data_IF_874139217288
#
_entry.id   IF_874139217288
#
_cell.length_a   1.000
_cell.length_b   1.000
_cell.length_c   1.000
_cell.angle_alpha   90.00
_cell.angle_beta   90.00
_cell.angle_gamma   90.00
#
_symmetry.space_group_name_H-M   'P 1'
#
loop_
_entity.id
_entity.type
_entity.pdbx_description
1 polymer ?
#
# COMPACT_ATOMS: atom_id res chain seq x y z
N UNK A 1 12.15 9.33 16.27
CA UNK A 1 11.28 8.28 14.70
C UNK A 1 12.04 8.17 13.42
N UNK A 2 12.57 7.48 13.30
CA UNK A 2 13.11 6.49 12.56
C UNK A 2 12.58 6.93 11.08
N UNK A 3 13.53 7.53 10.10
CA UNK A 3 13.67 7.81 8.54
C UNK A 3 13.71 6.42 8.23
N UNK A 4 13.20 5.80 7.05
CA UNK A 4 13.27 4.67 6.67
C UNK A 4 13.67 6.11 5.37
N UNK A 5 15.36 5.60 5.00
CA UNK A 5 15.97 5.82 3.40
C UNK A 5 15.80 5.33 2.46
N UNK A 6 14.83 5.70 1.52
CA UNK A 6 14.52 5.15 0.39
C UNK A 6 15.90 5.02 -0.88
N UNK A 7 16.88 6.21 -0.73
CA UNK A 7 18.07 5.75 -2.00
C UNK A 7 18.27 4.38 -1.21
N UNK A 8 19.36 4.30 -2.59
CA UNK A 8 20.09 3.20 -2.50
C UNK A 8 21.24 2.96 -2.58
N UNK A 9 22.13 2.85 -2.25
CA UNK A 9 23.50 2.63 -2.60
C UNK A 9 23.69 1.81 -4.14
N UNK A 10 23.95 2.65 -4.94
CA UNK A 10 24.21 1.33 -6.36
C UNK A 10 26.30 1.33 -6.29
N UNK A 11 26.26 0.12 -6.20
CA UNK A 11 27.86 -0.58 -6.62
C UNK A 11 27.94 -0.32 -7.75
N UNK A 12 27.71 -0.48 -8.86
CA UNK A 12 27.49 -0.32 -9.85
C UNK A 12 27.01 0.92 -11.24
N UNK A 13 28.05 1.62 -12.13
CA UNK A 13 27.48 2.79 -12.65
C UNK A 13 26.32 2.34 -13.66
N UNK A 14 25.04 2.64 -13.16
CA UNK A 14 24.46 2.12 -14.08
C UNK A 14 23.63 3.12 -15.26
N UNK A 15 23.38 2.86 -16.76
CA UNK A 15 23.40 3.86 -17.53
C UNK A 15 22.97 4.91 -17.18
N UNK A 16 21.53 4.49 -16.55
CA UNK A 16 20.63 5.47 -15.69
C UNK A 16 19.85 4.94 -14.80
N UNK A 17 20.18 5.55 -13.40
CA UNK A 17 20.13 5.25 -11.97
C UNK A 17 18.52 5.86 -12.00
N UNK A 18 17.75 5.09 -11.23
CA UNK A 18 16.17 5.43 -10.67
C UNK A 18 16.26 6.79 -9.89
N UNK A 19 16.40 8.07 -10.30
CA UNK A 19 16.12 8.94 -8.94
C UNK A 19 14.83 8.91 -8.29
N UNK A 20 13.99 7.98 -8.09
CA UNK A 20 12.69 7.62 -7.47
C UNK A 20 12.81 8.28 -5.96
N UNK A 21 13.48 7.30 -5.55
CA UNK A 21 13.78 6.99 -4.24
C UNK A 21 14.74 8.24 -3.52
N UNK A 22 15.61 8.80 -3.96
CA UNK A 22 16.01 10.21 -3.79
C UNK A 22 14.84 11.41 -3.89
N UNK A 23 14.30 11.42 -5.20
CA UNK A 23 13.25 12.29 -4.84
C UNK A 23 12.20 11.89 -3.70
N UNK A 24 12.23 10.99 -3.22
CA UNK A 24 11.43 10.45 -2.45
C UNK A 24 11.57 11.78 -1.10
N UNK A 25 13.21 10.88 -0.82
CA UNK A 25 13.65 11.20 0.44
C UNK A 25 13.87 12.79 0.61
N UNK A 26 14.11 13.41 -0.56
CA UNK A 26 14.38 14.89 -0.79
C UNK A 26 12.78 15.79 0.12
N UNK A 27 11.57 15.03 -1.08
CA UNK A 27 10.58 16.32 -1.17
C UNK A 27 9.47 15.66 -0.23
N UNK A 28 9.73 14.35 0.48
CA UNK A 28 8.45 13.49 1.02
C UNK A 28 8.76 12.22 2.14
N UNK A 29 10.19 12.63 2.70
CA UNK A 29 10.80 11.76 3.57
C UNK A 29 9.42 10.28 4.32
N UNK A 30 9.95 9.19 3.89
CA UNK A 30 8.86 8.52 5.01
C UNK A 30 9.40 7.95 6.19
N UNK A 31 8.41 8.36 7.42
CA UNK A 31 9.23 7.50 8.60
C UNK A 31 8.34 6.19 9.22
N UNK A 32 9.11 5.23 10.09
CA UNK A 32 8.37 4.47 10.87
C UNK A 32 6.91 4.93 11.53
N UNK A 33 5.73 4.35 11.23
CA UNK A 33 4.69 4.83 12.09
C UNK A 33 3.88 6.27 11.12
N UNK A 34 4.62 6.23 9.92
CA UNK A 34 4.27 7.02 9.20
C UNK A 34 3.08 6.78 8.00
N UNK A 35 1.80 7.15 8.02
CA UNK A 35 0.71 7.18 6.81
C UNK A 35 1.29 8.36 5.48
N UNK A 36 1.33 7.53 4.42
CA UNK A 36 2.01 8.32 3.30
C UNK A 36 0.45 8.31 2.34
N UNK A 37 0.11 9.29 1.32
CA UNK A 37 -0.88 8.82 0.18
C UNK A 37 0.00 9.39 -1.18
N UNK A 38 -0.04 8.64 -2.00
CA UNK A 38 0.26 8.91 -3.69
C UNK A 38 -1.19 9.51 -4.57
N UNK A 39 -0.89 10.60 -4.43
CA UNK A 39 -2.15 11.30 -5.49
C UNK A 39 -1.75 11.60 -6.70
N UNK A 40 -2.48 10.59 -7.88
CA UNK A 40 -1.83 10.75 -9.08
C UNK A 40 -2.71 10.28 -9.84
N UNK A 41 -2.90 11.12 -11.34
CA UNK A 41 -3.77 10.78 -12.25
C UNK A 41 -3.83 9.53 -12.87
N UNK A 42 -4.76 8.81 -13.91
CA UNK A 42 -3.90 7.55 -14.30
C UNK A 42 -2.87 7.98 -15.46
N UNK A 43 -2.07 6.44 -15.42
CA UNK A 43 -1.27 6.31 -15.52
C UNK A 43 -0.07 7.51 -15.78
N UNK A 44 0.04 8.04 -14.64
CA UNK A 44 1.38 8.72 -14.12
C UNK A 44 2.28 8.11 -13.44
N UNK A 45 2.33 7.02 -13.77
CA UNK A 45 3.41 5.91 -12.95
C UNK A 45 4.00 6.01 -11.54
N UNK A 46 2.13 5.76 -10.92
CA UNK A 46 1.95 5.32 -9.73
C UNK A 46 2.55 4.46 -9.33
N UNK A 47 2.25 2.90 -10.18
CA UNK A 47 3.00 1.84 -10.03
C UNK A 47 4.32 1.83 -9.97
N UNK A 48 5.20 2.42 -10.74
CA UNK A 48 6.43 2.57 -10.92
C UNK A 48 7.10 2.82 -9.86
N UNK A 49 6.37 3.87 -8.97
CA UNK A 49 6.87 4.66 -7.44
C UNK A 49 6.58 3.47 -6.42
N UNK A 50 5.53 2.87 -6.22
CA UNK A 50 5.19 1.34 -5.58
C UNK A 50 6.34 0.54 -5.46
N UNK A 51 6.72 0.18 -6.86
CA UNK A 51 7.22 -0.74 -6.76
C UNK A 51 8.88 -0.30 -6.36
N UNK A 52 9.42 1.13 -6.51
CA UNK A 52 10.63 1.73 -6.46
C UNK A 52 10.67 1.73 -5.05
N UNK A 53 9.51 2.17 -4.13
CA UNK A 53 9.39 1.90 -2.23
C UNK A 53 9.68 0.68 -2.24
N UNK A 54 9.06 -0.21 -2.65
CA UNK A 54 8.92 -1.16 -1.95
C UNK A 54 10.37 -2.24 -2.34
N UNK A 55 11.29 -2.32 -3.69
CA UNK A 55 12.51 -2.47 -3.61
C UNK A 55 13.44 -1.32 -2.74
N UNK A 56 13.33 -0.17 -2.65
CA UNK A 56 14.24 0.38 -1.61
C UNK A 56 14.32 -0.11 -0.17
N UNK A 57 12.75 -0.97 0.08
CA UNK A 57 12.39 -1.06 1.55
C UNK A 57 13.69 -2.48 1.61
N UNK A 58 12.48 -2.92 1.02
CA UNK A 58 13.75 -4.78 0.94
C UNK A 58 14.74 -4.60 0.69
N UNK A 59 15.60 -3.82 -0.06
CA UNK A 59 17.04 -3.93 -0.01
C UNK A 59 17.34 -3.02 1.23
N UNK A 60 17.40 -1.86 1.89
CA UNK A 60 17.84 -0.75 2.87
C UNK A 60 17.38 -1.40 4.36
N UNK A 61 16.22 -2.12 4.68
CA UNK A 61 15.21 -2.61 5.34
C UNK A 61 14.83 -3.70 5.66
N UNK A 62 15.50 -5.16 5.20
CA UNK A 62 15.37 -6.26 5.05
C UNK A 62 14.37 -6.74 6.26
N UNK A 63 14.77 -6.36 7.55
CA UNK A 63 14.10 -6.73 8.88
C UNK A 63 12.67 -6.75 8.47
N UNK A 64 12.39 -5.18 7.89
CA UNK A 64 10.84 -5.05 7.51
C UNK A 64 10.42 -6.02 6.84
N UNK A 65 8.78 -6.02 7.59
CA UNK A 65 8.40 -7.09 6.70
C UNK A 65 7.20 -6.52 5.79
N UNK A 66 7.80 -6.36 4.31
CA UNK A 66 6.78 -6.07 3.65
C UNK A 66 5.47 -6.28 2.60
N UNK A 67 4.39 -5.75 2.99
CA UNK A 67 3.05 -6.23 2.32
C UNK A 67 2.81 -5.41 1.42
N UNK A 68 2.56 -6.00 -0.03
CA UNK A 68 2.24 -5.35 -1.09
C UNK A 68 0.56 -5.76 -1.52
N UNK A 69 0.00 -4.83 -1.22
CA UNK A 69 -1.63 -5.10 -1.44
C UNK A 69 -2.79 -4.35 -2.41
N UNK A 70 -2.74 -5.09 -3.43
CA UNK A 70 -3.40 -4.84 -4.69
C UNK A 70 -4.82 -5.55 -4.75
N UNK A 71 -6.14 -4.11 -4.75
CA UNK A 71 -7.64 -4.39 -4.85
C UNK A 71 -7.85 -4.05 -5.86
N UNK A 72 -8.51 -5.14 -6.71
CA UNK A 72 -8.98 -4.54 -7.75
C UNK A 72 -8.26 -4.46 -8.84
N UNK A 73 -7.27 -4.54 -8.72
CA UNK A 73 -6.02 -4.87 -9.97
C UNK A 73 -6.38 -5.59 -11.16
N UNK A 74 -5.50 -5.31 -12.08
CA UNK A 74 -5.77 -6.46 -13.18
C UNK A 74 -4.30 -7.59 -13.03
N UNK A 75 -4.34 -8.77 -12.99
CA UNK A 75 -3.98 -10.03 -12.92
C UNK A 75 -2.48 -9.95 -13.88
N UNK A 76 -2.19 -9.35 -15.03
CA UNK A 76 -0.96 -8.96 -15.49
C UNK A 76 -0.21 -7.68 -14.20
N UNK A 77 -0.68 -6.89 -13.82
CA UNK A 77 -0.50 -6.09 -13.25
C UNK A 77 0.33 -6.37 -11.26
N UNK A 78 -0.58 -7.83 -11.14
CA UNK A 78 -0.44 -8.78 -10.09
C UNK A 78 1.05 -9.31 -10.11
N UNK A 79 1.11 -10.38 -11.41
CA UNK A 79 2.34 -10.43 -11.59
C UNK A 79 3.01 -9.92 -11.62
N UNK A 80 3.44 -8.78 -12.44
CA UNK A 80 4.42 -7.96 -12.67
C UNK A 80 5.04 -7.35 -11.06
N UNK A 81 3.90 -7.07 -10.33
CA UNK A 81 4.08 -6.76 -8.80
C UNK A 81 5.03 -8.13 -8.58
N UNK A 82 4.74 -8.96 -8.16
CA UNK A 82 5.27 -10.52 -8.13
C UNK A 82 6.47 -10.65 -8.49
N UNK A 83 7.35 -10.48 -9.68
CA UNK A 83 8.30 -10.95 -10.26
C UNK A 83 9.27 -9.37 -9.65
N UNK A 84 8.74 -8.07 -9.22
CA UNK A 84 9.46 -6.98 -9.40
C UNK A 84 10.09 -6.75 -7.99
N UNK A 85 9.49 -7.05 -7.24
CA UNK A 85 9.29 -6.96 -5.51
C UNK A 85 9.74 -8.09 -4.70
N UNK A 86 10.32 -7.65 -3.96
CA UNK A 86 11.00 -8.66 -2.59
C UNK A 86 10.26 -8.17 -1.69
N UNK A 87 8.98 -9.30 -1.64
CA UNK A 87 8.00 -9.16 -0.56
C UNK A 87 6.70 -9.68 -0.80
N UNK A 88 5.83 -9.66 0.17
CA UNK A 88 4.59 -10.46 0.28
C UNK A 88 3.55 -9.77 -0.48
N UNK A 89 2.80 -10.46 -1.90
CA UNK A 89 2.28 -9.36 -2.92
C UNK A 89 0.63 -10.67 -2.60
N UNK A 90 -0.18 -9.99 -1.98
CA UNK A 90 -1.25 -10.06 -1.66
C UNK A 90 -2.29 -9.49 -2.24
N UNK A 91 -2.79 -9.86 -3.36
CA UNK A 91 -3.92 -9.54 -3.99
C UNK A 91 -5.39 -10.01 -4.03
N UNK A 92 -6.37 -9.09 -4.22
CA UNK A 92 -7.78 -9.76 -5.10
C UNK A 92 -7.97 -9.12 -6.38
N UNK A 93 -8.27 -9.94 -7.38
CA UNK A 93 -8.36 -9.24 -8.87
C UNK A 93 -9.57 -8.66 -9.20
N UNK A 94 -9.87 -7.72 -10.57
CA UNK A 94 -10.88 -6.86 -10.47
C UNK A 94 -12.27 -7.87 -11.15
N UNK A 95 -11.62 -9.57 -11.56
CA UNK A 95 -12.51 -9.96 -11.65
C UNK A 95 -13.27 -10.80 -10.59
N UNK A 96 -12.90 -10.25 -9.49
CA UNK A 96 -13.44 -11.28 -7.86
C UNK A 96 -14.73 -9.94 -7.20
N UNK A 97 -15.65 -10.91 -6.61
CA UNK A 97 -16.17 -9.62 -6.17
C UNK A 97 -15.75 -9.04 -5.07
N UNK A 98 -16.29 -7.35 -4.49
CA UNK A 98 -16.25 -6.59 -3.57
C UNK A 98 -16.24 -7.48 -2.34
N UNK A 99 -17.17 -8.46 -1.98
CA UNK A 99 -16.76 -9.20 -0.72
C UNK A 99 -15.20 -9.63 -0.49
N UNK A 100 -15.04 -10.28 -1.62
CA UNK A 100 -13.51 -10.75 -1.54
C UNK A 100 -12.64 -9.43 -1.43
N UNK A 101 -12.58 -8.44 -1.66
CA UNK A 101 -11.66 -7.40 -1.88
C UNK A 101 -11.55 -6.60 -0.27
N UNK A 102 -12.86 -6.40 0.11
CA UNK A 102 -13.00 -6.47 1.91
C UNK A 102 -12.03 -7.66 2.49
N UNK A 103 -12.64 -8.73 2.38
CA UNK A 103 -11.74 -9.56 3.24
C UNK A 103 -10.79 -10.22 3.38
N UNK A 104 -9.83 -9.59 2.01
CA UNK A 104 -8.18 -9.92 2.39
C UNK A 104 -7.47 -8.69 2.38
N UNK A 105 -8.37 -7.24 2.28
CA UNK A 105 -7.81 -6.16 3.14
C UNK A 105 -8.10 -6.58 4.58
N UNK A 106 -9.28 -6.98 4.98
CA UNK A 106 -9.56 -7.27 6.35
C UNK A 106 -8.24 -8.09 6.98
N UNK A 107 -7.87 -9.16 6.56
CA UNK A 107 -6.91 -10.31 6.44
C UNK A 107 -6.04 -9.83 6.99
N UNK A 108 -4.95 -9.54 5.67
CA UNK A 108 -3.78 -8.39 5.59
C UNK A 108 -3.38 -6.99 6.71
N UNK A 109 -4.70 -6.55 7.45
CA UNK A 109 -4.85 -5.59 8.57
C UNK A 109 -4.41 -7.21 9.85
N UNK A 110 -5.62 -7.67 9.85
CA UNK A 110 -5.27 -8.72 11.52
C UNK A 110 -3.56 -9.43 11.37
N UNK A 111 -3.48 -10.10 9.99
CA UNK A 111 -1.87 -10.08 9.87
C UNK A 111 -0.97 -9.09 10.39
N UNK A 112 -0.97 -7.61 9.70
CA UNK A 112 0.11 -6.76 10.25
C UNK A 112 0.00 -6.73 11.55
N UNK A 113 -1.15 -6.45 12.40
CA UNK A 113 -0.82 -6.87 13.70
C UNK A 113 -0.45 -7.62 14.64
N UNK A 114 -0.99 -8.51 14.04
CA UNK A 114 -0.15 -10.11 14.87
C UNK A 114 1.78 -9.74 14.62
N UNK A 115 2.00 -9.83 13.14
CA UNK A 115 3.26 -9.43 13.31
C UNK A 115 4.05 -8.39 14.04
N UNK A 116 3.33 -7.33 14.06
CA UNK A 116 3.76 -6.38 15.07
C UNK A 116 3.90 -6.37 16.45
N UNK A 117 3.08 -7.11 16.81
CA UNK A 117 2.55 -8.31 18.26
C UNK A 117 3.79 -8.83 18.60
N UNK A 118 4.71 -9.34 17.15
CA UNK A 118 5.64 -10.11 17.72
C UNK A 118 6.99 -9.20 17.14
N UNK A 119 6.83 -7.72 17.05
CA UNK A 119 8.09 -6.41 17.21
C UNK A 119 8.45 -6.72 16.46
N UNK A 120 7.84 -7.06 14.94
CA UNK A 120 7.93 -6.85 13.27
C UNK A 120 7.56 -5.40 12.87
N UNK A 121 8.60 -4.63 12.25
CA UNK A 121 7.85 -3.38 11.60
C UNK A 121 7.64 -3.64 10.15
N UNK A 122 6.48 -3.21 10.19
CA UNK A 122 5.64 -4.01 8.89
C UNK A 122 5.29 -2.42 8.19
N UNK A 123 5.55 -2.90 6.97
CA UNK A 123 5.30 -1.76 6.05
C UNK A 123 4.33 -2.42 4.90
N UNK A 124 2.81 -1.92 4.69
CA UNK A 124 2.03 -1.99 3.68
C UNK A 124 1.83 -1.11 2.68
N UNK A 125 2.05 -1.45 1.41
CA UNK A 125 2.20 -0.67 0.33
C UNK A 125 0.75 -1.38 0.17
N UNK A 126 -0.43 -0.32 -0.29
CA UNK A 126 -1.54 -0.57 -0.72
C UNK A 126 -1.95 0.27 -2.34
N UNK A 127 -2.32 -0.37 -3.06
CA UNK A 127 -3.15 -0.39 -4.32
C UNK A 127 -4.28 -0.68 -4.66
N UNK A 128 -5.58 0.06 -4.67
CA UNK A 128 -5.50 1.23 -4.20
C UNK A 128 -6.46 1.39 -2.87
N UNK A 129 -5.93 2.52 -2.24
CA UNK A 129 -7.03 2.62 -1.37
C UNK A 129 -8.83 3.29 -1.84
N UNK A 130 -8.74 4.14 -3.24
CA UNK A 130 -9.84 4.18 -3.67
C UNK A 130 -11.00 2.97 -4.05
N UNK A 131 -9.98 1.97 -4.85
CA UNK A 131 -10.92 0.50 -4.44
C UNK A 131 -11.71 -0.09 -4.13
N UNK A 132 -10.31 0.07 -2.40
CA UNK A 132 -11.07 -0.68 -1.70
C UNK A 132 -12.07 0.57 -0.92
N UNK A 133 -12.24 1.44 -0.93
CA UNK A 133 -13.53 2.28 -0.37
C UNK A 133 -14.98 1.97 -1.27
N UNK A 134 -14.52 1.76 -2.49
CA UNK A 134 -15.28 1.29 -3.54
C UNK A 134 -15.88 -0.03 -2.89
N UNK A 135 -15.00 -1.07 -2.78
CA UNK A 135 -15.19 -2.22 -2.38
C UNK A 135 -16.49 -2.50 -0.44
N UNK A 136 -16.01 -1.19 0.08
CA UNK A 136 -16.69 -1.10 1.05
C UNK A 136 -18.36 -0.69 1.05
N UNK A 137 -18.11 0.64 -0.43
CA UNK A 137 -19.15 1.15 -0.46
C UNK A 137 -20.30 0.56 -0.83
N UNK A 138 -20.18 -0.60 -2.10
CA UNK A 138 -20.72 -2.15 -2.43
C UNK A 138 -21.41 -3.01 -1.09
N UNK A 139 -20.21 -3.44 -0.36
CA UNK A 139 -20.49 -4.52 0.41
C UNK A 139 -21.30 -3.82 1.85
N UNK A 140 -21.37 -2.68 2.35
CA UNK A 140 -21.93 -1.95 3.49
C UNK A 140 -23.70 -1.87 3.16
N UNK A 141 -24.28 -2.20 4.36
CA UNK A 141 -25.72 -1.50 3.65
C UNK A 141 -26.10 -0.37 4.14
N UNK A 142 -27.07 0.32 3.37
CA UNK A 142 -26.74 2.35 2.72
C UNK A 142 -27.81 2.38 4.36
N UNK A 143 -27.03 3.37 4.16
CA UNK A 143 -27.19 4.47 5.79
C UNK A 143 -28.15 5.27 5.30
N UNK A 144 -28.58 5.76 3.83
CA UNK A 144 -29.17 6.36 3.31
C UNK A 144 -29.33 7.86 2.84
N UNK A 145 -27.42 8.19 3.68
CA UNK A 145 -26.77 9.25 3.43
C UNK A 145 -25.60 9.23 2.73
N UNK A 146 -25.95 9.45 1.22
CA UNK A 146 -24.84 9.59 0.25
C UNK A 146 -23.89 10.78 0.17
N UNK A 147 -23.07 10.67 0.14
CA UNK A 147 -21.48 11.96 0.32
C UNK A 147 -21.60 11.97 -1.51
N UNK A 148 -20.95 13.54 -1.52
CA UNK A 148 -20.15 13.47 -3.02
C UNK A 148 -19.15 12.55 -3.01
N UNK A 149 -19.97 12.24 -4.93
CA UNK A 149 -19.34 11.09 -5.40
C UNK A 149 -20.15 9.38 -5.39
N UNK A 150 -21.49 9.44 -4.41
CA UNK A 150 -21.80 8.47 -4.52
C UNK A 150 -21.76 7.16 -3.54
N UNK A 151 -20.42 7.91 -2.63
CA UNK A 151 -20.59 7.69 -1.34
C UNK A 151 -21.16 6.92 0.00
N UNK A 152 -21.75 6.32 0.24
CA UNK A 152 -22.15 6.15 1.42
C UNK A 152 -21.16 6.85 2.72
N UNK A 153 -22.39 7.18 3.59
CA UNK A 153 -21.35 7.89 4.79
C UNK A 153 -20.89 6.51 5.87
N UNK A 154 -21.45 6.08 5.83
CA UNK A 154 -21.15 4.57 6.36
C UNK A 154 -19.51 3.58 6.15
N UNK A 155 -19.36 4.10 4.48
CA UNK A 155 -18.51 3.19 4.04
C UNK A 155 -16.91 3.71 4.02
N UNK A 156 -17.22 4.75 3.98
CA UNK A 156 -15.51 5.70 4.82
C UNK A 156 -15.27 5.35 6.08
N UNK A 157 -15.77 4.41 6.68
CA UNK A 157 -15.24 4.10 8.13
C UNK A 157 -14.43 3.47 8.20
N UNK A 158 -14.18 2.03 7.42
CA UNK A 158 -13.39 1.14 7.18
C UNK A 158 -12.24 1.50 6.68
N UNK A 159 -12.38 1.87 5.57
CA UNK A 159 -11.21 1.97 4.80
C UNK A 159 -10.36 3.21 5.96
N UNK A 160 -11.28 4.75 6.49
CA UNK A 160 -10.12 4.79 7.32
C UNK A 160 -9.82 4.06 8.65
N UNK A 161 -9.88 3.51 9.27
CA UNK A 161 -9.46 2.13 10.33
C UNK A 161 -8.60 1.22 9.63
N UNK A 162 -8.32 0.88 8.33
CA UNK A 162 -7.55 0.55 7.82
C UNK A 162 -6.36 1.36 7.97
N UNK A 163 -6.42 2.78 7.19
CA UNK A 163 -5.31 3.63 6.65
C UNK A 163 -5.25 4.29 8.26
N UNK A 164 -5.87 4.25 9.51
CA UNK A 164 -5.77 4.74 10.70
C UNK A 164 -4.59 3.73 11.37
N UNK A 165 -4.58 2.60 11.27
CA UNK A 165 -4.03 1.30 12.22
C UNK A 165 -2.19 1.62 11.86
N UNK A 166 -2.01 2.35 10.61
CA UNK A 166 -0.69 2.15 10.75
C UNK A 166 0.05 3.62 12.02
N UNK A 167 0.34 3.04 12.41
CA UNK A 167 1.37 3.81 13.94
C UNK A 167 2.50 3.32 14.66
N UNK A 168 3.15 4.01 15.08
CA UNK A 168 3.90 3.69 16.17
C UNK A 168 3.39 2.88 17.22
N UNK A 169 3.83 1.80 18.20
CA UNK A 169 3.74 1.62 19.06
C UNK A 169 4.72 1.09 20.10
N UNK A 170 4.67 1.94 21.16
CA UNK A 170 5.83 1.38 21.96
C UNK A 170 6.12 0.43 22.99
#
# INVERSE_FOLDING_TARGET
>A
DKQLVMEVETTKVEKKPDLTPRLIDLVSPIGKGQRSIIISPPKAGKTMILQSIANSIAKNYPECYLIVLLIDERPEEVTDMQRTVKGEVISSTFDEPAQRHVAVAEMVIEKAKRLTEHKKDVVILLDSITRLGRAYNAVIPSSGKVLTGGVDANALQRPKRFFGAARNIE
#
